data_IF_938264278242
#
_entry.id   IF_938264278242
#
_cell.length_a   1.000
_cell.length_b   1.000
_cell.length_c   1.000
_cell.angle_alpha   90.00
_cell.angle_beta   90.00
_cell.angle_gamma   90.00
#
_symmetry.space_group_name_H-M   'P 1'
#
loop_
_entity.id
_entity.type
_entity.pdbx_description
1 polymer ?
#
# COMPACT_ATOMS: atom_id res chain seq x y z
N UNK A 1 -27.74 -38.35 -30.89
CA UNK A 1 -27.01 -37.29 -31.64
C UNK A 1 -26.65 -36.24 -30.60
N UNK A 2 -25.03 -36.02 -30.13
CA UNK A 2 -25.11 -34.75 -29.28
C UNK A 2 -24.91 -33.53 -29.82
N UNK A 3 -25.81 -32.60 -29.42
CA UNK A 3 -26.05 -31.13 -30.00
C UNK A 3 -24.67 -30.83 -29.56
N UNK A 4 -24.41 -30.55 -30.51
CA UNK A 4 -22.88 -28.97 -30.26
C UNK A 4 -23.33 -27.94 -29.77
N UNK A 5 -23.16 -27.90 -28.63
CA UNK A 5 -23.78 -26.32 -28.23
C UNK A 5 -23.39 -24.83 -28.64
N UNK A 6 -22.37 -25.05 -28.74
CA UNK A 6 -21.51 -23.50 -29.54
C UNK A 6 -20.85 -24.21 -30.90
N UNK A 7 -21.61 -24.74 -31.73
CA UNK A 7 -21.31 -24.85 -33.33
C UNK A 7 -22.23 -24.18 -34.03
N UNK A 8 -21.75 -23.15 -35.20
CA UNK A 8 -22.87 -22.98 -36.08
C UNK A 8 -21.91 -22.91 -37.43
N UNK A 9 -22.90 -23.38 -38.60
CA UNK A 9 -22.61 -23.41 -39.83
C UNK A 9 -23.00 -22.22 -40.84
N UNK A 10 -22.23 -21.35 -41.86
CA UNK A 10 -22.54 -20.04 -42.44
C UNK A 10 -22.02 -20.77 -43.17
N UNK A 11 -22.83 -21.09 -44.50
CA UNK A 11 -22.24 -21.80 -45.82
C UNK A 11 -21.53 -22.82 -45.28
N UNK A 12 -20.67 -23.47 -46.05
CA UNK A 12 -19.71 -24.17 -46.07
C UNK A 12 -18.54 -24.23 -44.95
N UNK A 13 -18.69 -22.94 -43.85
CA UNK A 13 -17.73 -23.07 -43.11
C UNK A 13 -18.02 -22.92 -41.45
N UNK A 14 -17.81 -23.62 -41.01
CA UNK A 14 -18.10 -23.87 -38.67
C UNK A 14 -17.44 -22.45 -38.50
N UNK A 15 -18.46 -21.92 -37.59
CA UNK A 15 -18.29 -21.13 -36.56
C UNK A 15 -18.46 -21.42 -35.03
N UNK A 16 -17.97 -21.06 -34.12
CA UNK A 16 -18.17 -20.80 -32.64
C UNK A 16 -18.88 -19.64 -32.62
N UNK A 17 -19.92 -20.38 -31.94
CA UNK A 17 -21.15 -19.23 -31.47
C UNK A 17 -21.01 -19.58 -29.97
N UNK A 18 -20.94 -18.41 -28.53
CA UNK A 18 -21.28 -18.52 -28.00
C UNK A 18 -22.56 -17.05 -27.04
N UNK A 19 -22.99 -17.46 -26.73
CA UNK A 19 -24.05 -15.89 -25.75
C UNK A 19 -23.06 -15.35 -24.65
N UNK A 20 -22.94 -13.86 -24.51
CA UNK A 20 -21.96 -13.37 -23.26
C UNK A 20 -23.16 -13.25 -22.39
N UNK A 21 -23.02 -13.95 -21.41
CA UNK A 21 -23.67 -13.19 -20.22
C UNK A 21 -24.37 -12.01 -19.68
N UNK A 22 -25.25 -12.16 -18.87
CA UNK A 22 -26.12 -10.58 -19.19
C UNK A 22 -25.19 -9.78 -18.07
N UNK A 23 -24.73 -10.43 -16.94
CA UNK A 23 -23.74 -9.81 -15.95
C UNK A 23 -22.33 -9.29 -16.68
N UNK A 24 -21.97 -9.29 -17.55
CA UNK A 24 -20.65 -9.22 -18.59
C UNK A 24 -20.68 -8.40 -19.45
N UNK A 25 -22.00 -8.18 -20.30
CA UNK A 25 -22.29 -7.65 -21.53
C UNK A 25 -21.93 -6.31 -21.55
N UNK A 26 -22.31 -5.61 -20.65
CA UNK A 26 -22.26 -4.02 -20.52
C UNK A 26 -20.48 -3.73 -20.52
N UNK A 27 -19.66 -4.24 -20.58
CA UNK A 27 -17.86 -4.23 -19.96
C UNK A 27 -17.19 -5.16 -21.81
N UNK A 28 -17.97 -5.73 -22.25
CA UNK A 28 -17.27 -6.51 -23.63
C UNK A 28 -17.98 -5.66 -24.95
N UNK A 29 -17.70 -4.67 -24.89
CA UNK A 29 -17.42 -3.58 -26.09
C UNK A 29 -17.38 -3.77 -27.67
N UNK A 30 -17.82 -3.80 -28.43
CA UNK A 30 -17.73 -4.03 -30.59
C UNK A 30 -16.63 -2.85 -31.01
N UNK A 31 -16.29 -2.77 -32.09
CA UNK A 31 -15.13 -1.86 -32.24
C UNK A 31 -16.13 -0.76 -32.53
N UNK A 32 -17.31 -0.64 -32.49
CA UNK A 32 -18.42 0.15 -32.70
C UNK A 32 -18.96 1.03 -31.31
N UNK A 33 -18.43 0.73 -30.06
CA UNK A 33 -18.88 0.94 -29.03
C UNK A 33 -20.04 0.31 -28.62
N UNK A 34 -20.70 -0.71 -29.07
CA UNK A 34 -22.11 -1.40 -28.53
C UNK A 34 -21.54 -2.52 -28.02
N UNK A 35 -22.43 -3.06 -26.94
CA UNK A 35 -21.88 -3.72 -26.03
C UNK A 35 -21.93 -5.45 -27.13
N UNK A 36 -21.48 -6.29 -26.59
CA UNK A 36 -21.07 -7.36 -27.49
C UNK A 36 -22.13 -8.28 -26.95
N UNK A 37 -23.64 -8.97 -27.77
CA UNK A 37 -24.16 -10.21 -27.26
C UNK A 37 -23.33 -11.19 -27.40
N UNK A 38 -22.61 -11.45 -28.31
CA UNK A 38 -22.16 -12.62 -28.59
C UNK A 38 -20.81 -12.84 -29.37
N UNK A 39 -19.99 -13.95 -29.27
CA UNK A 39 -18.64 -14.49 -29.58
C UNK A 39 -19.30 -15.15 -30.90
N UNK A 40 -18.66 -14.88 -32.25
CA UNK A 40 -19.16 -15.44 -33.60
C UNK A 40 -17.23 -15.53 -34.17
N UNK A 41 -16.69 -16.60 -34.04
CA UNK A 41 -15.45 -16.94 -34.35
C UNK A 41 -15.50 -18.10 -35.31
N UNK A 42 -14.70 -17.57 -36.63
CA UNK A 42 -14.90 -18.52 -37.36
C UNK A 42 -13.62 -19.66 -37.54
N UNK A 43 -13.77 -21.00 -37.58
CA UNK A 43 -12.92 -22.07 -37.10
C UNK A 43 -12.08 -22.09 -38.54
N UNK A 44 -12.53 -21.54 -39.67
CA UNK A 44 -11.85 -21.53 -40.63
C UNK A 44 -11.87 -22.99 -41.07
N UNK A 45 -12.55 -23.98 -41.21
CA UNK A 45 -12.47 -25.24 -41.64
C UNK A 45 -13.84 -25.86 -42.13
N UNK A 46 -14.53 -26.29 -43.12
CA UNK A 46 -15.67 -26.85 -43.81
C UNK A 46 -15.37 -28.32 -43.07
N UNK A 47 -14.42 -29.21 -42.61
CA UNK A 47 -14.68 -30.24 -42.10
C UNK A 47 -15.40 -30.35 -40.39
N UNK A 48 -16.68 -30.46 -40.28
CA UNK A 48 -17.54 -30.83 -38.96
C UNK A 48 -16.25 -31.55 -37.91
N UNK A 49 -15.55 -32.18 -38.19
CA UNK A 49 -15.06 -33.49 -36.72
C UNK A 49 -14.03 -32.22 -36.98
N UNK A 50 -13.30 -32.10 -37.44
CA UNK A 50 -12.09 -31.12 -36.99
C UNK A 50 -12.75 -29.48 -36.77
N UNK A 51 -13.80 -29.26 -36.66
CA UNK A 51 -14.80 -27.90 -36.08
C UNK A 51 -14.70 -28.46 -34.73
N UNK A 52 -15.31 -29.63 -34.60
CA UNK A 52 -15.79 -30.12 -32.83
C UNK A 52 -14.23 -30.14 -32.28
N UNK A 53 -13.35 -30.57 -32.63
CA UNK A 53 -11.88 -30.83 -32.25
C UNK A 53 -11.69 -29.10 -31.54
N UNK A 54 -11.79 -27.81 -32.86
CA UNK A 54 -11.58 -26.44 -32.23
C UNK A 54 -12.20 -25.98 -31.08
N UNK A 55 -13.25 -26.63 -30.91
CA UNK A 55 -14.43 -26.13 -29.61
C UNK A 55 -14.17 -25.59 -28.54
N UNK A 56 -13.12 -26.99 -27.93
CA UNK A 56 -12.65 -26.52 -26.67
C UNK A 56 -11.88 -25.50 -26.23
N UNK A 57 -10.84 -25.20 -26.96
CA UNK A 57 -9.86 -23.99 -27.28
C UNK A 57 -10.50 -22.95 -27.18
N UNK A 58 -11.54 -22.83 -28.26
CA UNK A 58 -11.87 -21.36 -28.09
C UNK A 58 -13.34 -21.11 -27.18
N UNK A 59 -13.78 -22.04 -26.38
CA UNK A 59 -14.14 -22.35 -24.77
C UNK A 59 -13.11 -21.77 -23.75
N UNK A 60 -12.10 -22.13 -23.90
CA UNK A 60 -11.27 -21.65 -22.77
C UNK A 60 -10.80 -20.60 -22.80
N UNK A 61 -10.61 -20.04 -24.34
CA UNK A 61 -10.05 -18.59 -24.80
C UNK A 61 -11.47 -17.96 -24.18
N UNK A 62 -12.61 -17.89 -24.64
CA UNK A 62 -13.71 -16.99 -24.30
C UNK A 62 -14.58 -17.14 -22.79
N UNK A 63 -13.69 -17.96 -22.43
CA UNK A 63 -13.94 -18.18 -20.50
C UNK A 63 -13.04 -17.29 -20.04
N UNK A 64 -11.53 -17.35 -20.50
CA UNK A 64 -10.76 -16.07 -19.63
C UNK A 64 -11.18 -14.66 -20.11
N UNK A 65 -11.55 -14.56 -20.98
CA UNK A 65 -12.34 -13.15 -21.51
C UNK A 65 -13.52 -13.07 -20.44
N UNK A 66 -14.62 -13.65 -20.17
CA UNK A 66 -15.42 -13.66 -19.26
C UNK A 66 -14.85 -13.82 -17.62
N UNK A 67 -13.78 -13.95 -17.50
CA UNK A 67 -13.42 -14.11 -16.26
C UNK A 67 -13.08 -12.85 -15.75
N UNK A 68 -12.17 -11.95 -16.94
CA UNK A 68 -11.47 -10.99 -16.82
C UNK A 68 -12.84 -9.86 -16.98
N UNK A 69 -13.68 -9.58 -17.84
CA UNK A 69 -14.88 -9.24 -17.50
C UNK A 69 -15.03 -9.38 -16.49
N UNK A 70 -15.30 -10.84 -15.77
CA UNK A 70 -16.56 -10.66 -14.16
C UNK A 70 -15.56 -10.04 -13.47
N UNK A 71 -13.82 -9.91 -13.43
CA UNK A 71 -13.03 -9.22 -12.56
C UNK A 71 -13.41 -7.73 -12.51
N UNK A 72 -13.87 -6.99 -13.32
CA UNK A 72 -14.16 -5.88 -13.77
C UNK A 72 -15.33 -5.54 -13.07
N UNK A 73 -16.23 -6.09 -13.34
CA UNK A 73 -17.50 -6.17 -12.64
C UNK A 73 -18.09 -6.05 -11.13
N UNK A 74 -17.78 -7.39 -10.83
CA UNK A 74 -16.66 -7.77 -9.59
C UNK A 74 -15.67 -7.23 -8.57
N UNK A 75 -14.84 -6.43 -9.13
CA UNK A 75 -13.85 -5.34 -8.77
C UNK A 75 -14.59 -5.05 -7.45
N UNK A 76 -13.98 -5.49 -6.03
CA UNK A 76 -14.59 -4.60 -4.88
C UNK A 76 -14.26 -3.13 -5.59
N UNK A 77 -15.56 -2.17 -5.56
CA UNK A 77 -15.63 -0.94 -5.83
C UNK A 77 -14.01 -0.43 -5.44
N UNK A 78 -13.27 0.13 -6.59
CA UNK A 78 -12.27 1.07 -6.67
C UNK A 78 -12.02 1.88 -5.19
N UNK A 79 -11.17 1.15 -4.43
CA UNK A 79 -10.77 1.94 -2.94
C UNK A 79 -10.70 3.32 -3.76
N UNK A 80 -11.14 4.29 -3.09
CA UNK A 80 -11.67 5.71 -3.66
C UNK A 80 -9.91 5.78 -3.72
N UNK A 81 -10.03 6.43 -5.14
CA UNK A 81 -8.44 6.41 -5.96
C UNK A 81 -7.99 7.68 -5.04
N UNK A 82 -7.13 7.29 -4.19
CA UNK A 82 -6.55 7.85 -3.10
C UNK A 82 -5.78 9.05 -4.38
N UNK A 83 -6.44 10.14 -4.44
CA UNK A 83 -6.17 11.61 -4.97
C UNK A 83 -5.00 11.77 -3.74
N UNK A 84 -3.51 11.42 -4.33
CA UNK A 84 -2.21 12.22 -3.90
C UNK A 84 -2.30 10.56 -1.88
N UNK A 85 -1.46 10.05 -2.06
CA UNK A 85 -1.49 9.57 -0.88
C UNK A 85 -0.87 10.50 0.27
N UNK A 86 -0.68 11.88 0.16
CA UNK A 86 -0.60 12.45 1.23
C UNK A 86 -1.69 13.05 2.17
N UNK A 87 -3.03 12.57 0.88
CA UNK A 87 -4.03 13.01 1.64
C UNK A 87 -5.22 12.48 2.45
N UNK A 88 -4.46 10.83 2.31
CA UNK A 88 -5.22 10.09 3.54
C UNK A 88 -4.13 9.62 4.96
N UNK A 89 -2.79 10.46 4.81
CA UNK A 89 -2.12 10.58 6.00
C UNK A 89 -2.51 11.29 6.78
N UNK A 90 -3.04 12.58 6.72
CA UNK A 90 -3.66 14.18 7.05
C UNK A 90 -4.34 13.36 7.89
N UNK A 91 -5.76 12.94 7.69
CA UNK A 91 -6.86 13.07 8.80
C UNK A 91 -6.89 12.03 10.14
N UNK A 92 -6.24 10.60 9.52
CA UNK A 92 -5.56 9.85 10.47
C UNK A 92 -4.77 10.10 11.43
N UNK A 93 -3.57 10.81 10.65
CA UNK A 93 -2.44 11.27 11.95
C UNK A 93 -2.88 12.51 12.50
N UNK A 94 -3.58 13.59 11.69
CA UNK A 94 -4.36 14.55 12.64
C UNK A 94 -5.50 13.74 14.33
N UNK A 95 -6.25 12.75 13.63
CA UNK A 95 -7.04 12.61 14.77
C UNK A 95 -6.13 11.30 15.98
N UNK A 96 -4.55 11.05 14.93
CA UNK A 96 -3.53 10.76 16.49
C UNK A 96 -2.66 11.49 17.15
N UNK A 97 -2.40 12.24 17.09
CA UNK A 97 -2.03 13.20 17.05
C UNK A 97 -2.66 14.16 18.39
N UNK A 98 -4.01 14.82 17.73
CA UNK A 98 -4.91 14.77 18.65
C UNK A 98 -5.56 13.98 19.94
N UNK A 99 -5.52 12.57 20.10
CA UNK A 99 -5.64 11.44 20.92
C UNK A 99 -4.51 11.09 21.54
N UNK A 100 -2.78 11.74 20.78
CA UNK A 100 -1.38 11.28 21.90
C UNK A 100 -1.51 12.82 22.42
N UNK A 101 -2.07 14.06 21.60
CA UNK A 101 -2.49 15.07 22.96
C UNK A 101 -3.05 15.08 23.99
N UNK A 102 -3.61 14.66 23.89
CA UNK A 102 -5.05 14.31 24.84
C UNK A 102 -4.52 13.69 26.11
N UNK A 103 -4.32 12.58 25.83
CA UNK A 103 -3.72 11.37 26.81
C UNK A 103 -2.29 11.60 27.37
N UNK A 104 -1.19 12.62 26.37
CA UNK A 104 -0.09 13.46 27.46
C UNK A 104 -1.09 14.88 28.54
N UNK A 105 -2.34 15.63 27.84
CA UNK A 105 -2.70 16.20 28.95
C UNK A 105 -2.85 15.42 30.40
N UNK A 106 -3.50 14.85 30.36
CA UNK A 106 -4.33 13.78 31.38
C UNK A 106 -2.77 12.76 31.80
N UNK A 107 -1.54 12.66 31.46
CA UNK A 107 -0.51 12.11 32.37
C UNK A 107 -0.09 13.04 32.95
N UNK A 108 -0.18 14.40 32.32
CA UNK A 108 0.82 15.45 32.99
C UNK A 108 -0.60 16.30 34.02
N UNK A 109 -1.40 16.31 33.80
CA UNK A 109 -2.22 16.70 35.20
C UNK A 109 -2.82 15.45 36.44
N UNK A 110 -2.16 14.19 36.03
CA UNK A 110 -1.79 13.08 37.24
C UNK A 110 -0.46 13.45 37.62
N UNK A 111 0.35 13.42 36.73
CA UNK A 111 1.71 13.94 37.24
C UNK A 111 2.10 15.01 38.27
N UNK A 112 0.94 16.47 37.76
CA UNK A 112 0.84 17.75 38.53
C UNK A 112 0.62 16.96 40.00
N UNK A 113 -0.59 16.25 40.22
CA UNK A 113 -1.37 15.84 41.18
C UNK A 113 0.05 15.42 42.29
N UNK A 114 0.45 13.94 41.87
CA UNK A 114 1.38 13.08 42.39
C UNK A 114 2.98 14.06 42.36
N UNK A 115 3.08 15.32 41.79
CA UNK A 115 4.35 15.85 42.48
C UNK A 115 4.93 15.92 43.64
N UNK A 116 4.22 16.09 44.70
CA UNK A 116 4.58 16.17 46.27
C UNK A 116 4.78 15.00 46.37
N UNK A 117 4.14 13.59 45.89
CA UNK A 117 4.44 12.11 46.73
C UNK A 117 5.34 11.87 46.02
N UNK A 118 5.72 12.08 44.52
CA UNK A 118 7.37 11.80 43.85
C UNK A 118 8.28 12.68 44.30
N UNK A 119 8.40 13.83 44.99
CA UNK A 119 9.73 14.45 45.63
C UNK A 119 9.78 13.43 46.73
N UNK A 120 8.74 13.18 47.93
CA UNK A 120 8.74 12.47 48.82
C UNK A 120 9.58 11.60 48.73
N UNK A 121 8.87 10.49 48.16
CA UNK A 121 10.00 9.10 47.47
C UNK A 121 10.88 9.28 47.12
N UNK A 122 11.53 10.63 45.76
CA UNK A 122 12.61 10.45 45.90
C UNK A 122 13.93 10.97 46.79
N UNK A 123 13.43 12.11 47.37
CA UNK A 123 14.42 12.07 48.76
C UNK A 123 14.10 10.73 49.78
N UNK A 124 13.18 10.29 49.58
CA UNK A 124 13.63 8.88 50.80
C UNK A 124 14.28 8.02 50.16
N UNK A 125 14.32 8.12 48.51
CA UNK A 125 15.11 7.22 47.72
C UNK A 125 16.92 7.57 47.53
N UNK A 126 16.82 8.99 48.17
CA UNK A 126 18.32 9.70 48.02
C UNK A 126 19.54 8.89 48.60
N UNK A 127 19.17 8.29 49.62
CA UNK A 127 19.78 7.61 51.00
C UNK A 127 20.84 7.07 50.71
N UNK A 128 21.34 6.11 51.95
CA UNK A 128 22.57 4.92 51.01
C UNK A 128 21.46 3.74 51.57
N UNK A 129 21.55 2.80 51.00
CA UNK A 129 20.55 1.69 50.41
C UNK A 129 21.33 0.37 51.60
N UNK A 130 21.92 0.91 52.42
CA UNK A 130 21.82 0.12 53.99
C UNK A 130 21.44 0.32 54.85
N UNK A 131 20.78 1.85 55.10
CA UNK A 131 19.40 2.32 55.89
C UNK A 131 18.22 1.92 55.41
N UNK A 132 17.99 1.12 53.87
CA UNK A 132 16.48 1.02 53.23
C UNK A 132 15.92 -0.26 53.87
N UNK A 133 14.79 0.10 53.39
CA UNK A 133 13.84 -1.47 53.41
C UNK A 133 14.30 -2.46 52.41
N UNK A 134 14.14 -3.60 52.49
CA UNK A 134 14.45 -4.36 51.30
C UNK A 134 13.34 -3.75 49.83
N UNK A 135 12.45 -4.22 49.69
CA UNK A 135 10.96 -2.74 48.93
C UNK A 135 11.90 -1.91 48.71
N UNK A 136 12.28 -0.90 49.44
CA UNK A 136 12.71 0.85 49.11
C UNK A 136 14.23 0.49 48.03
N UNK A 137 14.91 -0.69 48.56
CA UNK A 137 16.37 -1.11 47.69
C UNK A 137 15.55 -1.55 46.22
N UNK A 138 14.51 -2.56 46.22
CA UNK A 138 14.30 -2.55 44.57
C UNK A 138 13.79 -1.48 44.31
N UNK A 139 12.84 -0.67 44.97
CA UNK A 139 12.41 0.30 43.47
C UNK A 139 13.48 1.21 43.53
N UNK A 140 14.58 1.80 44.13
CA UNK A 140 15.88 2.35 43.98
C UNK A 140 16.23 1.86 43.09
N UNK A 141 16.40 0.20 42.48
CA UNK A 141 17.31 -0.19 41.65
C UNK A 141 16.73 -0.02 39.96
N UNK A 142 15.14 -0.35 40.56
CA UNK A 142 15.09 -0.15 39.17
C UNK A 142 14.66 1.56 38.39
N UNK A 143 14.38 2.01 39.29
CA UNK A 143 15.09 3.66 39.24
C UNK A 143 15.89 3.82 38.57
N UNK A 144 16.90 3.17 39.39
CA UNK A 144 18.65 4.04 38.89
C UNK A 144 18.95 2.76 37.77
N UNK A 145 17.86 1.67 37.16
CA UNK A 145 18.16 0.63 35.76
C UNK A 145 17.30 1.95 34.69
N UNK A 146 16.44 2.48 35.09
CA UNK A 146 15.54 3.03 34.04
C UNK A 146 15.77 4.34 33.59
N UNK A 147 17.01 5.22 34.45
CA UNK A 147 17.97 6.34 34.40
C UNK A 147 18.81 5.85 33.49
N UNK A 148 19.46 4.91 34.22
CA UNK A 148 20.86 4.46 33.14
C UNK A 148 20.62 4.24 31.50
N UNK A 149 19.24 3.57 31.53
CA UNK A 149 18.63 2.88 30.32
C UNK A 149 18.18 4.00 29.18
N UNK A 150 17.34 5.15 29.90
CA UNK A 150 17.67 6.63 28.94
C UNK A 150 18.32 7.13 28.97
N UNK A 151 19.72 7.68 30.05
CA UNK A 151 20.67 8.08 29.20
C UNK A 151 21.21 7.17 28.09
N UNK A 152 21.22 5.73 28.09
CA UNK A 152 22.02 5.47 26.88
C UNK A 152 21.11 5.73 26.10
N UNK A 153 19.97 5.53 25.65
CA UNK A 153 19.04 5.69 24.42
C UNK A 153 19.54 7.15 23.88
N UNK A 154 19.54 8.69 24.50
CA UNK A 154 19.96 9.48 24.81
C UNK A 154 20.79 10.13 23.64
N UNK A 155 21.87 9.01 24.58
CA UNK A 155 23.62 9.07 23.67
C UNK A 155 23.66 8.44 22.34
N UNK A 156 22.65 7.14 22.16
CA UNK A 156 22.59 6.83 20.63
C UNK A 156 22.14 7.70 19.85
N UNK A 157 20.62 8.57 20.57
CA UNK A 157 20.16 9.41 20.06
C UNK A 157 20.98 10.12 19.07
N UNK A 158 22.35 10.94 20.01
CA UNK A 158 23.36 12.33 20.05
C UNK A 158 24.30 11.72 18.84
N UNK A 159 24.19 10.16 19.12
CA UNK A 159 25.43 9.84 17.83
C UNK A 159 24.92 9.79 16.55
N UNK A 160 23.15 8.88 16.66
CA UNK A 160 22.88 9.19 15.16
C UNK A 160 22.51 10.52 14.80
N UNK A 161 22.01 11.64 15.29
CA UNK A 161 21.84 12.76 14.84
C UNK A 161 23.70 13.18 14.28
N UNK A 162 24.53 13.57 15.21
CA UNK A 162 25.44 13.48 14.72
C UNK A 162 26.22 12.83 13.21
N UNK A 163 25.79 11.57 12.89
CA UNK A 163 26.55 10.54 11.96
C UNK A 163 25.37 11.51 10.73
N UNK A 164 24.33 11.43 11.09
CA UNK A 164 22.81 11.96 10.15
C UNK A 164 23.76 13.35 9.15
N UNK A 165 23.74 14.50 10.52
CA UNK A 165 24.56 15.62 10.17
C UNK A 165 25.49 15.95 9.11
N UNK A 166 26.95 15.12 9.44
CA UNK A 166 27.42 14.74 8.38
C UNK A 166 27.37 14.37 7.20
N UNK A 167 26.05 13.17 6.96
CA UNK A 167 25.95 12.35 5.90
C UNK A 167 25.47 13.45 4.79
N UNK A 168 24.60 14.33 5.59
CA UNK A 168 23.81 15.40 4.50
C UNK A 168 24.43 16.80 4.51
N UNK A 169 25.75 16.84 5.13
CA UNK A 169 27.18 17.43 4.87
C UNK A 169 27.78 17.59 3.46
N UNK A 170 28.05 15.85 3.28
CA UNK A 170 28.50 15.26 2.35
C UNK A 170 27.83 14.77 1.16
N UNK A 171 26.42 14.78 1.28
CA UNK A 171 25.43 15.31 0.36
C UNK A 171 25.47 16.40 -0.35
N UNK A 172 25.75 17.37 0.51
CA UNK A 172 25.53 18.60 -0.21
C UNK A 172 26.58 19.48 -0.66
N UNK A 173 27.86 18.70 -0.47
CA UNK A 173 29.09 18.79 -1.35
C UNK A 173 28.85 17.94 -2.52
N UNK A 174 28.32 16.75 -2.37
CA UNK A 174 28.47 16.09 -3.52
C UNK A 174 27.38 16.78 -4.62
N UNK A 175 26.52 17.37 -4.65
CA UNK A 175 25.60 18.33 -4.99
C UNK A 175 26.16 18.33 -6.61
N UNK A 176 26.04 17.93 -7.65
CA UNK A 176 26.50 18.54 -8.76
C UNK A 176 26.49 20.10 -9.15
N UNK A 177 27.26 20.71 -9.31
CA UNK A 177 26.91 22.12 -9.95
C UNK A 177 26.16 22.08 -11.16
N UNK A 178 25.29 22.69 -11.30
CA UNK A 178 24.45 22.89 -11.93
C UNK A 178 24.83 23.31 -13.50
N UNK A 179 24.98 22.93 -14.56
CA UNK A 179 25.40 23.07 -16.01
C UNK A 179 25.30 24.36 -15.84
N UNK A 180 26.07 25.75 -16.31
CA UNK A 180 25.83 26.90 -16.98
C UNK A 180 25.20 26.85 -17.86
N UNK A 181 23.80 27.74 -18.18
CA UNK A 181 22.56 27.94 -19.24
C UNK A 181 23.71 28.59 -20.42
N UNK A 182 24.57 28.76 -20.50
CA UNK A 182 24.91 29.42 -21.63
C UNK A 182 25.67 28.65 -22.77
N UNK A 183 25.70 27.47 -22.32
CA UNK A 183 25.82 26.23 -24.04
C UNK A 183 25.00 25.45 -24.27
N UNK A 184 24.10 26.63 -25.24
CA UNK A 184 23.30 25.85 -26.18
C UNK A 184 24.04 26.21 -27.68
N UNK A 185 24.66 25.41 -28.14
CA UNK A 185 25.53 25.15 -29.61
C UNK A 185 24.08 25.57 -30.56
N UNK A 186 24.58 26.75 -31.32
CA UNK A 186 23.80 27.00 -32.19
C UNK A 186 23.09 26.31 -33.93
N UNK A 187 22.24 26.17 -33.84
CA UNK A 187 21.65 24.67 -35.05
C UNK A 187 22.40 25.83 -36.28
N UNK A 188 22.48 25.36 -37.45
CA UNK A 188 22.44 25.77 -38.99
C UNK A 188 21.67 25.52 -39.38
N UNK A 189 20.59 26.87 -39.98
CA UNK A 189 19.44 26.61 -40.91
C UNK A 189 19.59 26.32 -42.53
N UNK A 190 18.79 25.77 -42.92
CA UNK A 190 19.05 24.82 -43.95
C UNK A 190 19.20 26.25 -44.97
#
# INVERSE_FOLDING_TARGET
>A
MTMCTYLDQVGATYYFRRSVPDDIRGKLLTANGNPRSEFKISLKTKDRETAKRLIPAHTIETDRVFAEARSIVHAPAPAPRISNPADWITERELNGIAQLDADNSRREDKREKLEPMIAFLEGRLSGSTEQMSPELRAMKFIRDDEIYSRRLVEDALRVLRAETAELWKNAASDAPTAPDPKAQPSRPYP
#
